data_IF_192535140342
#
_entry.id   IF_192535140342
#
_cell.length_a   1.000
_cell.length_b   1.000
_cell.length_c   1.000
_cell.angle_alpha   90.00
_cell.angle_beta   90.00
_cell.angle_gamma   90.00
#
_symmetry.space_group_name_H-M   'P 1'
#
loop_
_entity.id
_entity.type
_entity.pdbx_description
1 polymer ?
#
# COMPACT_ATOMS: atom_id res chain seq x y z
N UNK A 1 -17.14 38.07 20.11
CA UNK A 1 -17.07 37.46 18.12
C UNK A 1 -17.73 38.81 17.93
N UNK A 2 -17.26 39.11 16.96
CA UNK A 2 -17.08 40.37 15.98
C UNK A 2 -18.66 40.18 15.15
N UNK A 3 -19.22 40.86 14.60
CA UNK A 3 -20.48 40.57 13.52
C UNK A 3 -19.98 40.33 12.12
N UNK A 4 -18.96 40.24 11.62
CA UNK A 4 -18.12 40.03 11.01
C UNK A 4 -17.73 38.75 10.87
N UNK A 5 -17.00 38.01 11.88
CA UNK A 5 -16.40 36.79 12.10
C UNK A 5 -17.83 36.14 12.34
N UNK A 6 -19.11 36.43 12.87
CA UNK A 6 -20.08 35.84 13.33
C UNK A 6 -20.87 35.76 11.37
N UNK A 7 -20.93 36.48 10.72
CA UNK A 7 -21.30 36.62 9.17
C UNK A 7 -20.24 35.92 8.02
N UNK A 8 -18.80 35.81 8.68
CA UNK A 8 -17.70 35.30 7.89
C UNK A 8 -18.03 33.46 8.50
N UNK A 9 -18.35 32.90 9.40
CA UNK A 9 -18.59 32.00 9.85
C UNK A 9 -20.25 31.14 9.76
N UNK A 10 -21.32 32.41 9.34
CA UNK A 10 -22.53 31.57 8.78
C UNK A 10 -22.24 31.83 7.04
N UNK A 11 -21.41 32.61 6.44
CA UNK A 11 -21.40 32.25 4.73
C UNK A 11 -20.13 31.27 4.73
N UNK A 12 -19.40 30.87 5.48
CA UNK A 12 -18.04 29.78 5.56
C UNK A 12 -19.22 28.47 5.82
N UNK A 13 -20.06 28.24 6.43
CA UNK A 13 -20.88 26.97 6.64
C UNK A 13 -21.80 26.54 5.38
N UNK A 14 -22.28 27.86 4.70
CA UNK A 14 -23.49 27.41 3.37
C UNK A 14 -22.33 27.65 2.34
N UNK A 15 -21.40 27.98 2.09
CA UNK A 15 -20.12 27.49 1.02
C UNK A 15 -19.36 26.32 1.21
N UNK A 16 -19.29 25.69 2.65
CA UNK A 16 -18.46 24.41 2.13
C UNK A 16 -18.84 23.30 1.91
N UNK A 17 -18.21 22.78 0.99
CA UNK A 17 -18.46 21.46 0.19
C UNK A 17 -19.62 20.39 1.30
N UNK A 18 -20.63 19.94 0.65
CA UNK A 18 -21.33 18.99 0.95
C UNK A 18 -20.78 18.00 1.74
N UNK A 19 -19.75 17.50 1.45
CA UNK A 19 -19.26 16.62 2.04
C UNK A 19 -18.95 16.64 3.30
N UNK A 20 -18.49 18.15 3.52
CA UNK A 20 -18.43 18.60 5.15
C UNK A 20 -19.79 18.90 5.90
N UNK A 21 -20.66 19.44 5.28
CA UNK A 21 -21.51 19.95 5.90
C UNK A 21 -22.52 18.38 6.42
N UNK A 22 -22.71 17.91 5.63
CA UNK A 22 -22.96 16.11 5.98
C UNK A 22 -22.54 15.57 6.95
N UNK A 23 -21.04 15.94 7.31
CA UNK A 23 -20.78 15.16 8.31
C UNK A 23 -21.71 14.92 9.73
N UNK A 24 -21.34 13.05 9.55
CA UNK A 24 -22.57 13.06 11.36
C UNK A 24 -21.43 13.74 12.31
N UNK A 25 -22.58 14.27 13.28
CA UNK A 25 -21.69 14.94 14.63
C UNK A 25 -22.25 13.74 16.02
N UNK A 26 -22.62 12.39 15.78
CA UNK A 26 -23.19 11.74 16.91
C UNK A 26 -22.94 10.25 15.84
N UNK A 27 -22.54 9.05 17.21
CA UNK A 27 -22.40 7.75 16.44
C UNK A 27 -23.39 7.07 15.55
N UNK A 28 -24.76 7.51 15.86
CA UNK A 28 -25.76 7.35 15.12
C UNK A 28 -26.47 7.61 14.15
N UNK A 29 -25.36 8.55 13.96
CA UNK A 29 -25.65 9.22 12.60
C UNK A 29 -24.87 8.55 11.36
N UNK A 30 -23.74 7.94 11.95
CA UNK A 30 -22.56 7.37 10.87
C UNK A 30 -23.36 6.07 10.10
N UNK A 31 -23.18 6.47 9.22
CA UNK A 31 -23.30 5.17 7.95
C UNK A 31 -22.26 4.10 7.96
N UNK A 32 -22.64 2.89 7.48
CA UNK A 32 -21.57 1.97 7.17
C UNK A 32 -20.71 1.51 8.35
N UNK A 33 -19.79 0.95 8.89
CA UNK A 33 -19.03 0.76 9.58
C UNK A 33 -19.36 0.43 10.72
N UNK A 34 -20.29 -0.37 10.87
CA UNK A 34 -21.42 -1.30 11.47
C UNK A 34 -19.96 -2.51 13.11
N UNK A 35 -19.14 -3.00 12.21
CA UNK A 35 -18.22 -3.87 12.81
C UNK A 35 -17.17 -3.29 13.42
N UNK A 36 -17.03 -1.58 13.64
CA UNK A 36 -16.43 -0.83 14.63
C UNK A 36 -17.42 0.06 15.65
N UNK A 37 -18.14 0.70 15.07
CA UNK A 37 -19.18 1.62 15.66
C UNK A 37 -20.77 1.13 15.90
N UNK A 38 -20.91 -0.09 15.81
CA UNK A 38 -22.32 -0.94 16.22
C UNK A 38 -22.16 -0.67 18.03
N UNK A 39 -23.37 -0.84 18.58
CA UNK A 39 -23.83 -0.79 19.69
C UNK A 39 -22.93 -1.24 20.72
N UNK A 40 -22.80 -2.69 20.43
CA UNK A 40 -21.86 -3.82 21.17
C UNK A 40 -20.18 -3.66 20.88
N UNK A 41 -19.76 -2.99 19.93
CA UNK A 41 -18.54 -2.88 19.99
C UNK A 41 -17.44 -2.20 20.56
N UNK A 42 -16.24 -2.59 20.59
CA UNK A 42 -15.31 -1.37 21.14
C UNK A 42 -14.97 -0.47 21.94
N UNK A 43 -15.30 0.59 20.36
CA UNK A 43 -15.23 1.81 20.15
C UNK A 43 -16.40 2.35 20.67
N UNK A 44 -17.75 1.44 20.08
CA UNK A 44 -19.21 2.16 20.90
C UNK A 44 -19.03 2.88 22.36
N UNK A 45 -18.69 1.55 22.71
CA UNK A 45 -18.65 1.23 24.55
C UNK A 45 -17.58 2.22 25.16
N UNK A 46 -16.46 2.14 24.33
CA UNK A 46 -15.37 3.00 24.73
C UNK A 46 -15.20 4.72 24.94
N UNK A 47 -15.94 5.03 23.90
CA UNK A 47 -16.59 6.48 23.80
C UNK A 47 -17.74 6.92 24.68
N UNK A 48 -18.67 5.82 24.67
CA UNK A 48 -20.00 5.96 25.86
C UNK A 48 -19.37 6.70 27.62
N UNK A 49 -18.34 5.75 27.62
CA UNK A 49 -17.62 4.86 28.93
C UNK A 49 -16.73 6.14 28.97
N UNK A 50 -15.91 7.67 28.07
CA UNK A 50 -15.44 8.35 28.30
C UNK A 50 -13.69 7.46 28.31
N UNK A 51 -13.66 6.85 28.05
CA UNK A 51 -12.43 5.43 28.15
C UNK A 51 -11.97 5.58 26.99
N UNK A 52 -11.38 6.46 26.25
CA UNK A 52 -10.14 6.46 25.36
C UNK A 52 -9.09 5.91 25.53
N UNK A 53 -8.28 5.19 24.66
CA UNK A 53 -6.72 4.92 24.56
C UNK A 53 -6.74 5.70 23.22
N UNK A 54 -5.25 5.24 22.96
CA UNK A 54 -5.05 5.84 21.42
C UNK A 54 -5.48 5.06 20.48
N UNK A 55 -5.81 5.69 19.28
CA UNK A 55 -6.55 4.74 18.14
C UNK A 55 -5.67 5.09 16.80
N UNK A 56 -5.31 3.89 15.87
CA UNK A 56 -5.19 4.09 14.36
C UNK A 56 -6.20 3.92 13.71
N UNK A 57 -6.62 4.83 12.72
CA UNK A 57 -7.94 4.25 11.66
C UNK A 57 -7.27 3.99 10.43
N UNK A 58 -7.27 2.80 9.27
CA UNK A 58 -6.84 2.96 8.63
C UNK A 58 -7.84 2.45 7.48
N UNK A 59 -7.96 2.59 6.14
CA UNK A 59 -8.59 1.91 5.15
C UNK A 59 -8.60 2.49 4.27
N UNK A 60 -9.35 2.75 3.02
CA UNK A 60 -9.51 3.22 1.78
C UNK A 60 -10.30 4.99 1.78
N UNK A 61 -9.48 6.07 1.15
CA UNK A 61 -10.55 7.42 0.96
C UNK A 61 -11.73 7.20 0.78
N UNK A 62 -12.32 8.28 1.32
CA UNK A 62 -14.08 8.21 1.67
C UNK A 62 -14.42 7.31 2.63
N UNK A 63 -14.29 6.42 3.57
CA UNK A 63 -14.60 5.54 4.11
C UNK A 63 -14.94 6.23 5.49
N UNK A 64 -14.61 7.91 6.02
CA UNK A 64 -14.98 8.14 7.30
C UNK A 64 -14.56 8.16 8.00
N UNK A 65 -12.81 8.23 8.06
CA UNK A 65 -12.06 8.27 9.02
C UNK A 65 -11.58 9.33 9.84
N UNK A 66 -11.71 10.61 8.69
CA UNK A 66 -11.48 11.79 9.87
C UNK A 66 -12.86 11.89 10.21
N UNK A 67 -14.09 11.82 9.80
CA UNK A 67 -15.37 11.66 9.93
C UNK A 67 -15.58 11.43 11.76
N UNK A 68 -15.36 10.19 11.92
CA UNK A 68 -14.98 9.62 12.92
C UNK A 68 -14.50 10.09 14.31
N UNK A 69 -13.34 10.17 14.05
CA UNK A 69 -12.40 11.26 14.63
C UNK A 69 -13.02 12.02 15.49
N UNK A 70 -13.85 13.15 14.92
CA UNK A 70 -14.49 14.22 14.79
C UNK A 70 -15.59 13.91 15.59
N UNK A 71 -16.70 12.83 15.04
CA UNK A 71 -17.87 12.08 16.05
C UNK A 71 -17.38 11.75 17.38
N UNK A 72 -16.12 11.27 17.85
CA UNK A 72 -15.53 10.76 19.06
C UNK A 72 -15.38 12.11 19.31
N UNK A 73 -15.17 12.67 19.18
CA UNK A 73 -14.56 14.29 20.00
C UNK A 73 -15.52 14.76 20.15
N UNK A 74 -16.83 15.10 20.08
CA UNK A 74 -17.91 15.81 20.07
C UNK A 74 -18.46 15.08 20.93
N UNK A 75 -18.48 13.63 21.51
CA UNK A 75 -18.97 12.74 22.10
C UNK A 75 -18.30 12.49 23.44
N UNK A 76 -17.18 13.14 23.42
CA UNK A 76 -16.04 12.99 24.88
C UNK A 76 -16.10 14.22 25.44
N UNK A 77 -15.54 14.86 26.63
CA UNK A 77 -15.35 15.46 26.86
C UNK A 77 -13.84 16.27 26.50
N UNK A 78 -13.12 15.67 25.76
CA UNK A 78 -11.68 15.77 25.37
C UNK A 78 -11.84 17.12 24.90
N UNK A 79 -10.54 18.31 24.60
CA UNK A 79 -10.22 18.64 23.80
C UNK A 79 -9.82 18.19 22.30
N UNK A 80 -10.60 18.46 20.78
CA UNK A 80 -10.07 18.17 20.07
C UNK A 80 -8.61 19.21 19.16
N UNK A 81 -7.89 18.85 18.91
CA UNK A 81 -6.83 19.47 18.03
C UNK A 81 -6.48 18.65 16.46
N UNK A 82 -6.49 19.28 15.80
CA UNK A 82 -6.17 18.40 14.49
C UNK A 82 -4.96 18.87 13.81
N UNK A 83 -4.21 18.44 13.08
CA UNK A 83 -3.03 17.98 12.55
C UNK A 83 -3.22 17.45 10.91
N UNK A 84 -2.87 18.14 9.83
CA UNK A 84 -1.90 17.16 8.95
C UNK A 84 -0.62 16.79 8.46
N UNK A 85 -0.49 15.72 8.63
CA UNK A 85 0.94 15.37 8.30
C UNK A 85 2.21 15.58 6.71
N UNK A 86 0.97 16.05 5.79
CA UNK A 86 1.69 16.65 5.21
C UNK A 86 1.85 17.72 4.85
N UNK A 87 1.23 18.88 5.85
CA UNK A 87 1.90 20.26 5.67
C UNK A 87 2.49 20.44 7.39
N UNK A 88 2.21 19.96 8.37
CA UNK A 88 3.01 19.89 9.75
C UNK A 88 4.07 19.44 10.19
N UNK A 89 4.81 20.62 10.79
CA UNK A 89 6.17 20.78 10.97
C UNK A 89 6.23 20.01 12.26
N UNK A 90 7.96 20.17 12.81
CA UNK A 90 7.76 20.28 14.18
C UNK A 90 7.30 20.77 15.25
N UNK A 91 7.48 22.18 14.61
CA UNK A 91 6.66 23.52 15.55
C UNK A 91 5.06 23.22 15.96
N UNK A 92 4.09 23.11 14.41
CA UNK A 92 3.22 22.49 15.23
C UNK A 92 2.65 21.48 16.17
N UNK A 93 3.73 20.68 16.27
CA UNK A 93 3.52 19.20 17.36
C UNK A 93 3.88 20.07 18.32
N UNK A 94 4.74 20.94 18.68
CA UNK A 94 5.34 21.45 19.73
C UNK A 94 4.39 22.50 20.47
N UNK A 95 3.53 22.83 19.83
CA UNK A 95 2.37 23.98 19.64
C UNK A 95 1.25 23.19 20.49
N UNK A 96 0.92 21.91 20.19
CA UNK A 96 -0.43 21.39 20.68
C UNK A 96 0.21 20.21 21.69
N UNK A 97 1.12 20.08 22.12
CA UNK A 97 1.80 19.29 23.10
C UNK A 97 1.75 20.25 24.05
N UNK A 98 2.00 21.65 24.13
CA UNK A 98 2.09 22.76 24.82
C UNK A 98 0.39 22.92 25.36
N UNK A 99 -0.45 22.98 24.16
CA UNK A 99 -1.84 23.15 24.61
C UNK A 99 -2.46 21.90 25.22
N UNK A 100 -1.78 20.93 25.11
CA UNK A 100 -2.22 19.67 25.69
C UNK A 100 -2.09 19.79 27.04
N UNK A 101 -0.68 19.66 27.28
CA UNK A 101 -0.32 20.17 28.84
C UNK A 101 -0.99 21.14 29.20
N UNK A 102 -1.72 22.57 29.20
CA UNK A 102 -2.31 23.65 29.51
C UNK A 102 -3.75 22.96 29.93
N UNK A 103 -4.27 22.76 29.13
CA UNK A 103 -5.85 22.14 29.63
C UNK A 103 -5.69 20.96 30.28
N UNK A 104 -4.87 19.76 29.94
CA UNK A 104 -4.89 19.03 31.38
C UNK A 104 -4.49 19.57 32.58
N UNK A 105 -3.21 20.51 33.18
CA UNK A 105 -2.85 21.06 33.89
C UNK A 105 -3.94 22.36 34.52
N UNK A 106 -5.02 22.90 33.50
CA UNK A 106 -5.96 24.07 34.29
C UNK A 106 -7.20 23.65 34.42
N UNK A 107 -7.48 23.16 33.22
CA UNK A 107 -9.13 22.41 33.26
C UNK A 107 -9.27 21.02 33.80
N UNK A 108 -7.97 20.21 34.03
CA UNK A 108 -8.28 18.61 34.09
C UNK A 108 -8.77 18.34 33.13
N UNK A 109 -8.71 18.47 31.28
CA UNK A 109 -9.22 18.48 30.62
C UNK A 109 -8.72 17.46 29.72
N UNK A 110 -8.39 16.48 28.92
CA UNK A 110 -7.80 15.26 27.82
C UNK A 110 -8.08 15.99 26.71
N UNK A 111 -6.79 15.96 26.30
CA UNK A 111 -6.83 16.37 24.51
C UNK A 111 -6.94 15.67 23.55
N UNK A 112 -7.51 15.21 22.47
CA UNK A 112 -7.72 14.27 21.39
C UNK A 112 -6.53 15.05 20.51
N UNK A 113 -4.98 14.32 20.13
CA UNK A 113 -4.74 14.58 18.48
C UNK A 113 -5.18 13.86 17.45
N UNK A 114 -5.91 14.35 16.52
CA UNK A 114 -6.35 13.63 15.49
C UNK A 114 -5.20 14.58 14.39
N UNK A 115 -4.21 13.28 13.98
CA UNK A 115 -3.22 13.22 12.81
C UNK A 115 -3.99 12.61 11.42
N UNK A 116 -4.17 13.49 10.29
CA UNK A 116 -4.51 13.21 9.12
C UNK A 116 -2.95 12.52 8.23
N UNK A 117 -3.34 11.22 7.65
CA UNK A 117 -2.02 10.96 6.75
C UNK A 117 -1.13 10.41 7.72
N UNK A 118 -1.10 9.78 8.67
CA UNK A 118 0.08 9.56 9.82
C UNK A 118 1.16 9.24 9.29
N UNK A 119 1.05 8.34 8.58
CA UNK A 119 2.01 7.88 7.72
C UNK A 119 3.23 8.70 6.66
N UNK A 120 2.56 10.11 6.72
CA UNK A 120 3.83 11.02 5.72
C UNK A 120 4.52 12.12 7.06
N UNK A 121 4.16 11.50 8.49
CA UNK A 121 5.46 11.82 9.53
C UNK A 121 6.44 10.91 9.42
N UNK A 122 7.63 11.73 9.37
CA UNK A 122 8.89 10.45 9.34
C UNK A 122 8.86 10.07 11.22
N UNK A 123 9.98 9.14 10.96
CA UNK A 123 10.22 8.35 12.46
C UNK A 123 10.45 9.25 13.92
N UNK A 124 11.32 10.05 13.48
CA UNK A 124 11.17 10.76 14.40
C UNK A 124 10.66 11.92 14.87
N UNK A 125 9.44 12.41 13.72
CA UNK A 125 8.06 13.13 14.19
C UNK A 125 7.27 12.03 15.00
N UNK A 126 7.24 10.66 14.83
CA UNK A 126 6.50 9.91 14.94
C UNK A 126 6.69 9.69 16.62
N UNK A 127 8.39 9.47 17.04
CA UNK A 127 8.75 9.25 18.16
C UNK A 127 8.77 10.34 19.01
N UNK A 128 8.70 11.83 18.59
CA UNK A 128 8.32 12.81 19.15
C UNK A 128 6.85 13.11 20.29
N UNK A 129 6.01 11.53 19.81
CA UNK A 129 5.10 11.71 19.99
C UNK A 129 4.74 10.90 21.17
N UNK A 130 5.70 9.62 21.53
CA UNK A 130 5.61 8.83 22.24
C UNK A 130 5.44 9.25 23.66
N UNK A 131 6.45 10.07 24.02
CA UNK A 131 6.22 10.49 25.93
C UNK A 131 4.93 10.80 26.34
N UNK A 132 4.06 11.82 25.13
CA UNK A 132 2.85 12.44 25.40
C UNK A 132 1.72 11.27 25.34
N UNK A 133 1.85 10.22 24.70
CA UNK A 133 0.83 9.29 24.40
C UNK A 133 0.80 8.68 25.61
N UNK A 134 2.38 7.87 26.34
CA UNK A 134 2.38 7.22 27.43
C UNK A 134 1.92 7.68 28.65
N UNK A 135 1.97 9.07 28.92
CA UNK A 135 1.85 10.07 30.03
C UNK A 135 0.81 9.96 30.08
N UNK A 136 -0.62 9.98 28.69
CA UNK A 136 -1.61 10.17 28.89
C UNK A 136 -1.72 12.05 28.48
N UNK A 137 -1.44 12.69 28.29
CA UNK A 137 -1.35 13.96 28.01
C UNK A 137 -2.08 14.69 26.77
N UNK A 138 -1.86 13.29 26.00
CA UNK A 138 -2.30 13.33 24.61
C UNK A 138 -3.10 11.70 24.35
N UNK A 139 -4.54 11.89 23.70
CA UNK A 139 -5.21 10.41 22.86
C UNK A 139 -4.55 10.61 21.51
N UNK A 140 -3.73 10.30 21.04
CA UNK A 140 -3.67 10.29 19.66
C UNK A 140 -4.83 9.21 19.02
N UNK A 141 -5.08 10.21 17.94
CA UNK A 141 -6.31 9.07 16.70
C UNK A 141 -5.57 9.86 15.49
N UNK A 142 -4.80 8.05 15.21
CA UNK A 142 -4.19 8.83 13.77
C UNK A 142 -4.71 8.25 12.77
N UNK A 143 -4.85 9.04 11.41
CA UNK A 143 -5.68 8.18 10.34
C UNK A 143 -4.69 7.99 8.87
N UNK A 144 -4.74 6.77 8.26
CA UNK A 144 -4.04 6.64 7.30
C UNK A 144 -4.54 5.51 5.78
N UNK A 145 -4.61 5.89 4.90
CA UNK A 145 -4.50 5.05 3.55
C UNK A 145 -3.99 4.19 3.63
N UNK A 146 -2.99 3.86 4.12
CA UNK A 146 -1.94 2.82 4.55
C UNK A 146 -1.84 1.43 5.56
N UNK A 147 -1.27 0.74 5.40
CA UNK A 147 -1.25 -0.31 6.43
C UNK A 147 -0.36 0.37 7.67
N UNK A 148 -0.52 0.39 8.52
CA UNK A 148 -0.20 0.92 9.68
C UNK A 148 0.93 0.24 10.08
N UNK A 149 0.80 -1.14 9.93
CA UNK A 149 1.74 -1.66 10.45
C UNK A 149 3.57 -2.01 9.73
N UNK A 150 3.56 -1.15 8.53
CA UNK A 150 5.13 -0.90 7.62
C UNK A 150 4.93 0.51 7.79
N UNK A 151 3.99 1.15 7.80
CA UNK A 151 4.22 3.14 7.87
C UNK A 151 4.26 3.68 9.12
N UNK A 152 3.42 3.29 9.90
CA UNK A 152 3.41 3.73 11.82
C UNK A 152 4.61 2.98 12.68
N UNK A 153 5.26 4.01 13.66
CA UNK A 153 6.05 3.19 14.25
C UNK A 153 5.46 1.92 15.61
N UNK A 154 6.33 1.38 15.20
CA UNK A 154 6.14 -0.01 16.11
C UNK A 154 5.54 0.35 17.72
N UNK A 155 6.31 1.40 17.99
CA UNK A 155 5.96 2.11 19.68
C UNK A 155 4.63 2.85 19.47
N UNK A 156 4.48 3.30 18.69
CA UNK A 156 3.08 3.93 18.69
C UNK A 156 1.50 2.83 18.40
N UNK A 157 2.44 2.34 17.45
CA UNK A 157 0.79 0.67 17.40
C UNK A 157 1.19 0.17 18.55
N UNK A 158 1.72 -0.35 19.53
CA UNK A 158 1.90 -0.91 20.46
C UNK A 158 0.77 -0.08 21.76
N UNK A 159 0.49 0.97 21.29
CA UNK A 159 -0.30 1.34 22.28
C UNK A 159 -1.34 2.23 21.84
N UNK A 160 -1.52 1.96 20.98
CA UNK A 160 -3.12 1.97 19.85
C UNK A 160 -3.77 0.81 19.56
N UNK A 161 -5.00 1.29 19.74
CA UNK A 161 -6.06 0.04 18.77
C UNK A 161 -6.12 0.19 17.88
N UNK A 162 -6.14 -0.66 16.89
CA UNK A 162 -6.04 -0.13 15.32
C UNK A 162 -7.74 -0.52 14.83
N UNK A 163 -8.13 -0.06 14.01
CA UNK A 163 -9.88 -0.20 13.33
C UNK A 163 -9.42 0.27 11.77
N UNK A 164 -9.79 -0.47 11.09
CA UNK A 164 -9.48 -1.01 9.88
C UNK A 164 -10.74 -0.51 9.50
N UNK A 165 -11.21 0.43 8.55
CA UNK A 165 -12.57 1.04 7.97
C UNK A 165 -12.52 0.37 6.84
N UNK A 166 -13.88 -0.74 5.87
CA UNK A 166 -14.14 -1.20 5.14
C UNK A 166 -14.55 0.10 4.34
N UNK A 167 -14.41 -0.16 2.33
CA UNK A 167 -15.03 0.81 1.73
C UNK A 167 -17.29 0.79 2.21
N UNK A 168 -17.50 1.97 1.99
CA UNK A 168 -19.05 1.64 2.03
C UNK A 168 -19.21 1.05 1.07
N UNK A 169 -20.94 -0.05 1.61
CA UNK A 169 -21.60 -0.45 0.95
C UNK A 169 -22.16 0.21 -0.73
N UNK A 170 -22.70 -0.24 -1.43
CA UNK A 170 -23.86 0.76 -2.39
C UNK A 170 -25.04 1.00 -1.72
N UNK A 171 -25.47 0.46 -0.64
CA UNK A 171 -26.59 0.70 -0.31
C UNK A 171 -25.89 1.89 0.91
N UNK A 172 -25.01 1.98 1.61
CA UNK A 172 -24.77 3.04 2.60
C UNK A 172 -24.01 4.25 2.00
N UNK A 173 -24.27 3.76 0.58
CA UNK A 173 -23.45 4.98 -0.88
C UNK A 173 -24.89 5.64 -0.65
N UNK A 174 -25.73 5.44 -1.31
CA UNK A 174 -26.96 5.39 -1.46
C UNK A 174 -28.15 6.10 -0.57
N UNK A 175 -27.94 5.09 0.96
CA UNK A 175 -28.52 6.30 2.09
C UNK A 175 -27.70 7.88 2.39
N UNK A 176 -26.32 7.99 2.29
CA UNK A 176 -25.78 9.61 1.86
C UNK A 176 -26.51 10.20 1.07
N UNK A 177 -26.60 9.46 -0.06
CA UNK A 177 -27.00 10.50 -1.26
C UNK A 177 -28.22 10.76 -1.44
N UNK A 178 -29.74 10.04 -0.75
CA UNK A 178 -30.84 10.37 -0.07
C UNK A 178 -30.41 11.39 1.07
N UNK A 179 -30.06 10.91 2.04
CA UNK A 179 -29.83 12.72 3.01
C UNK A 179 -29.27 13.61 2.24
N UNK A 180 -28.31 13.60 1.42
CA UNK A 180 -27.63 14.85 0.55
C UNK A 180 -28.61 15.74 -0.03
N UNK A 181 -29.68 14.88 -0.84
CA UNK A 181 -30.75 15.28 -1.53
C UNK A 181 -31.68 15.85 -0.31
N UNK A 182 -32.38 15.46 0.44
CA UNK A 182 -33.61 15.31 1.27
C UNK A 182 -32.69 16.18 2.78
N UNK A 183 -32.13 16.57 2.92
CA UNK A 183 -31.27 17.47 4.24
C UNK A 183 -31.60 18.59 4.19
N UNK A 184 -32.61 19.55 4.41
CA UNK A 184 -32.49 21.08 4.47
C UNK A 184 -31.72 21.79 5.38
N UNK A 185 -31.33 20.97 6.23
CA UNK A 185 -29.91 22.17 7.06
C UNK A 185 -28.70 21.57 6.50
N UNK A 186 -28.15 20.54 6.64
CA UNK A 186 -26.67 20.10 5.81
C UNK A 186 -26.67 19.55 4.83
N UNK A 187 -28.07 19.16 4.25
CA UNK A 187 -27.61 18.79 2.31
C UNK A 187 -28.29 19.69 1.62
N UNK A 188 -28.84 19.21 0.83
CA UNK A 188 -29.24 19.91 -0.43
C UNK A 188 -31.29 20.52 -0.65
N UNK A 189 -31.82 20.27 0.33
CA UNK A 189 -32.81 19.87 0.15
C UNK A 189 -33.24 21.15 -0.19
N UNK A 190 -33.38 22.44 -0.06
CA UNK A 190 -33.74 23.95 0.04
C UNK A 190 -33.50 24.09 -1.65
N UNK A 191 -32.51 22.92 -2.25
CA UNK A 191 -32.80 23.02 -3.69
C UNK A 191 -33.74 22.94 -4.47
N UNK A 192 -35.03 21.94 -4.06
CA UNK A 192 -35.91 20.99 -4.32
C UNK A 192 -35.53 19.81 -5.71
N UNK A 193 -34.25 19.68 -5.53
CA UNK A 193 -33.78 18.30 -6.20
C UNK A 193 -35.04 17.20 -5.97
N UNK A 194 -34.76 16.28 -6.75
CA UNK A 194 -35.23 15.30 -6.85
C UNK A 194 -34.23 13.94 -7.98
N UNK A 195 -33.85 13.09 -7.50
CA UNK A 195 -33.26 11.85 -7.93
C UNK A 195 -33.97 10.74 -8.20
N UNK A 196 -33.65 10.20 -9.64
CA UNK A 196 -33.93 9.21 -10.18
C UNK A 196 -33.36 8.04 -9.88
N UNK A 197 -34.31 7.05 -9.57
CA UNK A 197 -33.79 5.49 -9.08
C UNK A 197 -32.37 5.02 -9.82
N UNK A 198 -32.37 5.36 -11.27
CA UNK A 198 -31.33 4.39 -11.84
C UNK A 198 -30.13 5.69 -11.94
N UNK A 199 -30.52 6.95 -11.73
CA UNK A 199 -29.10 7.89 -11.04
C UNK A 199 -28.70 7.66 -10.18
N UNK A 200 -29.37 7.07 -9.02
CA UNK A 200 -29.30 7.17 -7.36
C UNK A 200 -28.17 5.40 -7.56
N UNK A 201 -28.58 4.63 -8.20
CA UNK A 201 -28.05 3.31 -8.33
C UNK A 201 -26.92 3.39 -8.68
N UNK A 202 -26.40 4.21 -9.75
CA UNK A 202 -25.67 4.42 -11.06
C UNK A 202 -24.76 5.28 -10.24
N UNK A 203 -24.70 6.45 -9.59
CA UNK A 203 -24.25 6.93 -8.68
C UNK A 203 -23.21 6.19 -7.49
N UNK A 204 -23.99 5.48 -6.81
CA UNK A 204 -23.68 4.87 -5.38
C UNK A 204 -22.61 3.85 -6.17
N UNK A 205 -23.05 2.61 -7.09
CA UNK A 205 -21.92 2.09 -8.00
C UNK A 205 -20.68 3.29 -8.31
N UNK A 206 -20.89 3.43 -9.20
CA UNK A 206 -20.03 4.46 -9.51
C UNK A 206 -18.95 4.91 -8.88
N UNK A 207 -19.49 5.46 -6.91
CA UNK A 207 -18.77 5.54 -6.42
C UNK A 207 -17.64 4.61 -5.41
N UNK A 208 -17.78 3.82 -5.96
CA UNK A 208 -17.35 2.29 -5.30
C UNK A 208 -16.63 2.62 -3.85
N UNK A 209 -17.34 2.96 -3.24
CA UNK A 209 -17.36 3.15 -1.47
C UNK A 209 -16.78 4.11 -1.10
N UNK A 210 -16.53 5.08 -2.03
CA UNK A 210 -15.81 6.52 -1.74
C UNK A 210 -17.58 7.72 -1.24
N UNK A 211 -17.60 7.95 0.01
CA UNK A 211 -18.76 9.02 0.63
C UNK A 211 -18.56 10.19 -0.37
N UNK A 212 -17.27 10.78 -0.20
CA UNK A 212 -17.08 12.27 -0.65
C UNK A 212 -16.92 11.94 -2.32
N UNK A 213 -16.41 11.29 -3.03
CA UNK A 213 -16.57 11.60 -4.40
C UNK A 213 -18.12 11.43 -4.57
N UNK A 214 -19.05 10.51 -4.38
CA UNK A 214 -20.51 10.37 -4.54
C UNK A 214 -21.16 11.77 -4.01
N UNK A 215 -20.97 12.40 -2.71
CA UNK A 215 -21.46 13.55 -2.49
C UNK A 215 -20.80 14.88 -3.27
N UNK A 216 -19.76 15.04 -3.76
CA UNK A 216 -19.12 15.59 -4.41
C UNK A 216 -19.51 15.96 -6.25
N UNK A 217 -20.49 14.69 -6.41
CA UNK A 217 -20.85 14.49 -7.63
C UNK A 217 -22.13 14.90 -7.62
N UNK A 218 -23.26 14.43 -6.88
CA UNK A 218 -24.50 15.11 -6.86
C UNK A 218 -24.91 16.60 -6.48
N UNK A 219 -23.67 17.11 -5.71
CA UNK A 219 -23.77 18.41 -5.25
C UNK A 219 -23.26 19.27 -6.59
N UNK A 220 -22.08 18.81 -7.36
CA UNK A 220 -22.29 19.18 -8.97
C UNK A 220 -23.48 19.16 -9.32
N UNK A 221 -24.24 17.88 -9.25
CA UNK A 221 -25.02 17.74 -10.36
C UNK A 221 -26.30 18.74 -9.82
N UNK A 222 -26.81 19.25 -8.50
CA UNK A 222 -27.91 19.76 -8.68
C UNK A 222 -27.62 21.28 -8.56
N UNK A 223 -25.98 21.65 -8.32
CA UNK A 223 -25.54 23.08 -8.72
C UNK A 223 -25.55 23.25 -10.25
N UNK A 224 -25.45 22.41 -10.93
CA UNK A 224 -25.06 22.88 -12.31
C UNK A 224 -26.40 22.36 -13.40
N UNK A 225 -27.34 21.98 -12.51
CA UNK A 225 -28.70 21.30 -13.35
C UNK A 225 -29.93 22.39 -13.78
N UNK A 226 -30.00 23.37 -14.41
CA UNK A 226 -31.01 24.01 -14.35
C UNK A 226 -32.82 23.49 -14.24
N UNK A 227 -33.79 24.31 -13.37
CA UNK A 227 -35.07 24.23 -12.90
C UNK A 227 -35.60 23.83 -14.08
N UNK A 228 -36.36 22.15 -14.04
CA UNK A 228 -37.71 22.34 -15.21
C UNK A 228 -38.86 22.93 -14.65
N UNK A 229 -40.00 23.03 -15.85
CA UNK A 229 -41.20 24.03 -15.70
C UNK A 229 -41.68 23.38 -14.47
N UNK A 230 -41.59 22.53 -13.76
CA UNK A 230 -42.04 22.37 -12.33
C UNK A 230 -41.71 22.59 -11.30
N UNK A 231 -40.59 23.51 -11.45
CA UNK A 231 -39.72 24.09 -10.38
C UNK A 231 -38.59 22.99 -9.98
N UNK A 232 -38.70 21.97 -10.09
CA UNK A 232 -37.87 21.28 -9.63
C UNK A 232 -36.39 21.05 -10.51
N UNK A 233 -35.24 20.26 -9.86
CA UNK A 233 -34.31 20.21 -10.15
C UNK A 233 -34.14 18.37 -11.06
N UNK A 234 -34.30 17.98 -11.52
CA UNK A 234 -34.31 16.87 -11.89
C UNK A 234 -32.48 15.86 -12.12
N UNK A 235 -31.97 15.28 -11.31
CA UNK A 235 -31.02 14.37 -11.37
C UNK A 235 -31.32 12.92 -12.23
N UNK A 236 -31.47 13.46 -13.45
CA UNK A 236 -31.73 12.09 -14.04
C UNK A 236 -29.81 10.98 -14.31
N UNK A 237 -30.08 10.14 -14.92
CA UNK A 237 -28.76 8.88 -14.98
C UNK A 237 -28.13 10.00 -15.96
N UNK A 238 -28.40 10.79 -17.35
CA UNK A 238 -27.70 11.47 -18.11
C UNK A 238 -26.41 12.78 -17.25
N UNK A 239 -27.56 12.94 -16.18
CA UNK A 239 -26.70 14.10 -15.37
C UNK A 239 -25.37 13.72 -14.68
N UNK A 240 -26.05 12.23 -13.48
CA UNK A 240 -25.07 11.77 -12.91
C UNK A 240 -23.80 11.12 -13.65
N UNK A 241 -23.95 10.67 -14.76
CA UNK A 241 -23.14 9.82 -15.62
C UNK A 241 -21.75 11.35 -16.11
N UNK A 242 -22.75 12.53 -15.97
CA UNK A 242 -21.82 13.53 -16.50
C UNK A 242 -20.81 13.86 -15.12
N UNK A 243 -21.66 14.27 -13.99
CA UNK A 243 -21.02 14.57 -13.15
C UNK A 243 -19.70 12.92 -12.29
N UNK A 244 -20.11 12.00 -13.09
CA UNK A 244 -19.12 10.59 -12.16
C UNK A 244 -18.67 9.81 -13.71
N UNK A 245 -17.69 10.59 -14.37
CA UNK A 245 -16.90 10.15 -15.66
C UNK A 245 -16.94 8.80 -15.52
N UNK A 246 -16.07 8.75 -14.21
CA UNK A 246 -15.08 7.31 -14.05
C UNK A 246 -15.69 7.02 -12.62
N UNK A 247 -15.47 5.38 -13.16
CA UNK A 247 -15.60 4.48 -11.76
C UNK A 247 -14.47 5.09 -10.88
N UNK A 248 -14.48 5.53 -9.58
CA UNK A 248 -13.63 5.87 -8.76
C UNK A 248 -12.85 4.02 -8.21
N UNK A 249 -11.89 3.76 -9.05
CA UNK A 249 -10.95 2.80 -8.34
C UNK A 249 -10.09 3.59 -7.51
N UNK A 250 -10.63 3.07 -6.42
CA UNK A 250 -9.74 2.84 -5.13
C UNK A 250 -8.00 2.40 -5.51
N UNK A 251 -7.33 2.52 -5.92
CA UNK A 251 -5.66 2.23 -6.21
C UNK A 251 -5.26 3.07 -5.23
N UNK A 252 -5.52 2.91 -4.05
CA UNK A 252 -4.14 3.76 -2.95
C UNK A 252 -2.69 3.62 -4.16
N UNK A 253 -2.06 4.24 -4.38
CA UNK A 253 -0.60 3.86 -4.90
C UNK A 253 0.41 3.46 -3.96
N UNK A 254 -0.27 3.39 -2.13
CA UNK A 254 0.69 3.25 -1.39
C UNK A 254 -0.17 2.30 -0.36
N UNK A 255 -1.60 1.75 -0.21
CA UNK A 255 -2.37 1.38 0.21
C UNK A 255 -2.34 -0.38 -0.07
N UNK A 256 -3.22 -0.91 0.70
CA UNK A 256 -3.02 -2.47 0.90
C UNK A 256 -4.16 -2.93 -0.19
N UNK A 257 -4.72 -2.27 -1.20
CA UNK A 257 -4.87 -2.88 -2.85
C UNK A 257 -3.90 -2.42 -3.46
N UNK A 258 -3.05 -1.66 -3.30
CA UNK A 258 -1.64 -1.65 -4.13
C UNK A 258 -0.78 -2.97 -3.79
N UNK A 259 -0.75 -3.18 -2.62
CA UNK A 259 0.34 -4.50 -2.50
C UNK A 259 -0.63 -5.43 -2.81
N UNK A 260 -1.64 -5.88 -2.87
CA UNK A 260 -2.79 -7.03 -3.18
C UNK A 260 -2.30 -7.42 -4.51
N UNK A 261 -2.37 -5.83 -5.33
CA UNK A 261 -2.83 -5.77 -6.50
C UNK A 261 -1.34 -6.48 -7.32
N UNK A 262 -0.31 -5.80 -7.06
CA UNK A 262 1.21 -6.44 -6.92
C UNK A 262 1.41 -7.83 -6.40
N UNK A 263 0.98 -8.40 -5.52
CA UNK A 263 1.23 -9.40 -5.08
C UNK A 263 0.46 -10.68 -5.72
N UNK A 264 -0.89 -10.47 -6.38
CA UNK A 264 -1.93 -10.91 -7.38
C UNK A 264 -0.85 -11.26 -8.67
N UNK A 265 -0.57 -9.72 -9.32
CA UNK A 265 0.61 -9.51 -10.49
C UNK A 265 1.42 -10.50 -10.67
N UNK A 266 2.63 -10.45 -9.32
CA UNK A 266 3.61 -11.25 -9.43
C UNK A 266 2.84 -13.31 -9.35
N UNK A 267 1.98 -13.29 -8.09
CA UNK A 267 1.49 -14.72 -8.18
C UNK A 267 0.78 -15.33 -9.37
N UNK A 268 0.02 -14.10 -10.16
CA UNK A 268 -0.14 -15.13 -11.50
C UNK A 268 0.66 -15.21 -12.43
N UNK A 269 1.82 -14.29 -12.71
CA UNK A 269 3.11 -14.88 -13.44
C UNK A 269 3.82 -16.28 -12.87
N UNK A 270 3.59 -16.12 -11.60
CA UNK A 270 4.50 -17.34 -10.99
C UNK A 270 3.78 -18.44 -11.28
N UNK A 271 2.40 -18.75 -11.30
CA UNK A 271 1.36 -20.27 -11.18
C UNK A 271 1.28 -19.88 -13.01
N UNK A 272 1.96 -18.92 -13.31
CA UNK A 272 1.97 -19.53 -15.19
C UNK A 272 0.39 -19.56 -15.68
N UNK A 273 -0.39 -17.99 -15.30
CA UNK A 273 -1.77 -17.55 -15.19
C UNK A 273 -1.06 -16.89 -16.54
N UNK A 274 -1.13 -16.20 -17.37
CA UNK A 274 -0.93 -15.08 -18.48
C UNK A 274 -2.62 -14.53 -18.52
N UNK A 275 -3.32 -14.63 -18.19
CA UNK A 275 -4.79 -14.03 -18.47
C UNK A 275 -5.10 -12.93 -17.02
N UNK A 276 -4.70 -13.73 -15.85
CA UNK A 276 -4.59 -13.25 -14.84
C UNK A 276 -3.84 -12.12 -14.64
N UNK A 277 -2.43 -12.64 -15.07
CA UNK A 277 -1.05 -12.00 -15.13
C UNK A 277 -1.40 -10.29 -15.84
N UNK A 278 -2.01 -10.21 -17.12
CA UNK A 278 -2.06 -9.37 -18.26
C UNK A 278 -3.46 -8.48 -17.60
N UNK A 279 -4.16 -8.79 -16.98
CA UNK A 279 -5.36 -8.53 -16.43
C UNK A 279 -4.98 -7.42 -14.69
N UNK A 280 -4.17 -8.32 -13.85
CA UNK A 280 -3.50 -7.62 -12.76
C UNK A 280 -2.88 -6.37 -13.18
N UNK A 281 -1.65 -6.21 -14.82
CA UNK A 281 -1.15 -5.52 -15.45
C UNK A 281 -1.97 -4.25 -15.72
N UNK A 282 -3.01 -4.16 -16.45
CA UNK A 282 -4.36 -3.66 -16.94
C UNK A 282 -5.17 -2.52 -15.69
N UNK A 283 -5.19 -3.29 -14.74
CA UNK A 283 -5.26 -3.04 -13.39
C UNK A 283 -4.81 -1.75 -12.81
N UNK A 284 -3.43 -2.27 -12.08
CA UNK A 284 -2.23 -1.54 -12.14
C UNK A 284 -2.28 -0.54 -12.98
N UNK A 285 -1.91 0.09 -14.48
CA UNK A 285 -1.59 0.67 -15.52
C UNK A 285 -3.04 1.77 -15.83
N UNK A 286 -3.99 1.13 -15.32
CA UNK A 286 -5.43 1.88 -15.45
C UNK A 286 -5.22 3.06 -14.16
N UNK A 287 -4.99 2.48 -12.96
CA UNK A 287 -4.53 3.26 -11.59
C UNK A 287 -3.86 4.17 -11.73
N UNK A 288 -3.05 4.45 -12.97
CA UNK A 288 -1.51 5.12 -12.78
C UNK A 288 -0.46 5.12 -12.21
N UNK A 289 -0.07 3.26 -11.66
CA UNK A 289 0.86 2.95 -10.94
C UNK A 289 2.41 3.42 -12.39
N UNK A 290 3.61 3.50 -11.85
CA UNK A 290 4.75 3.48 -12.29
C UNK A 290 5.11 2.80 -12.69
N UNK A 291 4.91 2.84 -14.39
CA UNK A 291 5.48 1.61 -15.39
C UNK A 291 6.92 1.17 -14.94
N UNK A 292 8.10 1.99 -14.40
CA UNK A 292 9.10 1.79 -13.84
C UNK A 292 9.19 1.02 -12.81
N UNK A 293 8.23 1.06 -11.57
CA UNK A 293 8.05 0.01 -10.90
C UNK A 293 7.80 -1.12 -11.33
N UNK A 294 6.89 -1.30 -12.14
CA UNK A 294 5.71 -2.60 -12.51
C UNK A 294 7.34 -3.18 -13.08
N UNK A 295 8.04 -2.80 -14.33
CA UNK A 295 8.98 -3.22 -14.96
C UNK A 295 10.22 -4.07 -14.20
N UNK A 296 10.65 -2.96 -12.89
CA UNK A 296 11.03 -3.92 -11.92
C UNK A 296 10.63 -4.68 -11.59
N UNK A 297 9.73 -5.08 -10.84
CA UNK A 297 9.04 -5.82 -10.56
C UNK A 297 9.17 -7.49 -11.71
N UNK A 298 8.57 -7.43 -12.61
CA UNK A 298 9.25 -8.35 -13.47
C UNK A 298 10.54 -8.78 -13.72
N UNK A 299 11.73 -8.02 -13.88
CA UNK A 299 13.36 -8.34 -13.96
C UNK A 299 13.22 -9.21 -12.40
N UNK A 300 12.63 -8.76 -11.24
CA UNK A 300 13.05 -9.44 -9.70
C UNK A 300 12.68 -10.82 -10.71
N UNK A 301 11.17 -11.28 -11.15
CA UNK A 301 10.11 -12.30 -11.00
C UNK A 301 10.90 -13.09 -12.46
N UNK A 302 11.38 -12.63 -13.14
CA UNK A 302 12.53 -13.56 -14.06
C UNK A 302 13.59 -13.78 -13.55
N UNK A 303 14.04 -13.46 -12.19
CA UNK A 303 15.46 -14.18 -11.72
C UNK A 303 15.07 -15.10 -10.27
N UNK A 304 13.83 -14.86 -10.07
CA UNK A 304 13.31 -15.23 -8.46
C UNK A 304 12.60 -16.90 -9.08
N UNK A 305 11.33 -16.67 -10.35
CA UNK A 305 10.76 -17.67 -10.06
C UNK A 305 11.09 -18.53 -11.57
N UNK A 306 11.81 -18.02 -12.55
CA UNK A 306 12.37 -18.54 -13.90
C UNK A 306 13.62 -18.71 -13.90
N UNK A 307 14.47 -17.95 -13.28
CA UNK A 307 15.92 -18.54 -13.62
C UNK A 307 16.69 -18.59 -14.62
N UNK A 308 17.32 -19.84 -14.15
CA UNK A 308 17.91 -20.63 -15.14
C UNK A 308 17.15 -21.61 -16.14
N UNK A 309 15.77 -21.80 -15.54
CA UNK A 309 14.69 -22.97 -16.41
C UNK A 309 14.84 -22.08 -18.16
N UNK A 310 14.50 -20.84 -17.98
CA UNK A 310 14.35 -19.66 -19.26
C UNK A 310 15.66 -18.45 -18.79
N UNK A 311 16.82 -18.94 -19.90
CA UNK A 311 17.56 -17.65 -19.63
C UNK A 311 17.37 -16.40 -20.29
N UNK A 312 16.82 -16.74 -21.01
CA UNK A 312 16.47 -15.16 -21.86
C UNK A 312 15.21 -14.51 -21.43
N UNK A 313 14.26 -15.18 -19.92
CA UNK A 313 13.73 -14.24 -19.34
C UNK A 313 13.78 -13.14 -18.60
N UNK A 314 14.92 -12.88 -18.14
CA UNK A 314 15.73 -11.99 -17.70
C UNK A 314 15.99 -10.59 -18.91
N UNK A 315 16.80 -11.91 -19.60
CA UNK A 315 16.93 -10.75 -21.06
C UNK A 315 15.82 -9.54 -21.37
N UNK A 316 14.63 -10.66 -21.81
CA UNK A 316 13.42 -10.33 -22.06
C UNK A 316 12.71 -8.71 -21.36
N UNK A 317 13.03 -9.33 -19.85
CA UNK A 317 12.56 -8.02 -18.95
C UNK A 317 12.99 -7.00 -18.77
N UNK A 318 14.52 -7.09 -18.56
CA UNK A 318 15.93 -6.08 -19.08
C UNK A 318 15.28 -5.00 -20.53
N UNK A 319 15.15 -5.68 -21.43
CA UNK A 319 14.79 -5.18 -22.68
C UNK A 319 13.33 -4.30 -22.62
N UNK A 320 12.24 -4.97 -22.07
CA UNK A 320 11.18 -4.06 -21.53
C UNK A 320 10.88 -2.86 -20.83
N UNK A 321 12.00 -3.15 -19.65
CA UNK A 321 12.06 -2.14 -18.79
C UNK A 321 13.13 -0.84 -19.62
N UNK A 322 13.91 -1.37 -20.47
CA UNK A 322 14.55 -0.16 -21.33
C UNK A 322 13.92 0.56 -22.24
N UNK A 323 13.07 -0.02 -22.42
CA UNK A 323 11.74 0.56 -24.00
C UNK A 323 10.40 1.05 -23.52
N UNK A 324 10.12 0.43 -21.74
CA UNK A 324 9.22 1.43 -20.88
C UNK A 324 9.92 3.15 -20.60
N UNK A 325 11.13 2.84 -20.67
CA UNK A 325 11.82 4.14 -20.27
C UNK A 325 11.65 5.10 -21.45
N UNK A 326 11.90 4.89 -22.63
CA UNK A 326 12.05 5.34 -23.73
C UNK A 326 10.94 5.68 -24.60
N UNK A 327 9.94 4.71 -24.07
CA UNK A 327 8.32 5.23 -24.92
C UNK A 327 7.62 6.00 -23.93
N UNK A 328 7.69 5.61 -22.84
CA UNK A 328 6.41 6.13 -21.89
C UNK A 328 5.58 5.81 -22.52
N UNK A 329 4.08 6.02 -21.63
CA UNK A 329 2.50 5.67 -21.37
C UNK A 329 2.03 6.89 -23.35
N UNK A 330 1.20 6.13 -23.74
CA UNK A 330 0.36 5.27 -23.71
C UNK A 330 1.09 3.64 -24.27
N UNK A 331 2.14 3.88 -25.38
CA UNK A 331 2.95 2.47 -25.87
C UNK A 331 3.44 1.32 -24.67
N UNK A 332 3.97 2.17 -23.77
CA UNK A 332 4.78 1.54 -22.57
C UNK A 332 3.83 0.20 -22.47
N UNK A 333 2.25 -0.13 -22.36
CA UNK A 333 1.34 -1.16 -21.88
C UNK A 333 1.99 -2.26 -23.08
N UNK A 334 2.20 -1.81 -24.10
CA UNK A 334 2.14 -3.25 -25.24
C UNK A 334 3.38 -3.85 -24.78
N UNK A 335 4.66 -3.53 -24.71
CA UNK A 335 5.79 -3.79 -24.31
C UNK A 335 5.45 -4.35 -22.71
N UNK A 336 5.25 -3.86 -21.74
CA UNK A 336 4.83 -4.41 -20.54
C UNK A 336 3.97 -5.96 -20.71
N UNK A 337 2.72 -5.83 -21.25
CA UNK A 337 2.31 -6.69 -22.10
C UNK A 337 3.11 -7.75 -22.61
N UNK A 338 3.38 -7.81 -23.88
CA UNK A 338 4.19 -9.18 -24.22
C UNK A 338 5.49 -9.28 -23.12
N UNK A 339 6.03 -8.24 -22.21
CA UNK A 339 6.72 -8.89 -21.19
C UNK A 339 6.40 -10.10 -19.66
N UNK A 340 4.85 -9.53 -19.51
CA UNK A 340 4.40 -10.18 -18.84
C UNK A 340 3.52 -11.67 -19.20
N UNK A 341 2.99 -11.81 -20.29
CA UNK A 341 2.86 -12.94 -21.55
C UNK A 341 3.90 -13.84 -21.33
N UNK A 342 4.98 -13.36 -21.48
CA UNK A 342 6.14 -14.24 -21.85
C UNK A 342 6.74 -15.03 -20.24
N UNK A 343 6.62 -13.83 -19.50
CA UNK A 343 6.88 -14.43 -17.95
C UNK A 343 6.17 -15.62 -17.60
N UNK A 344 4.84 -15.51 -17.49
CA UNK A 344 3.60 -16.17 -17.07
C UNK A 344 3.90 -17.29 -17.63
N UNK A 345 4.28 -17.59 -19.19
CA UNK A 345 4.16 -18.82 -19.77
C UNK A 345 5.65 -19.13 -19.70
N UNK A 346 6.80 -19.20 -19.36
CA UNK A 346 7.98 -19.31 -19.15
C UNK A 346 7.99 -20.48 -18.26
N UNK A 347 8.72 -21.79 -18.63
CA UNK A 347 9.58 -22.69 -17.13
C UNK A 347 9.83 -21.63 -15.87
N UNK A 348 9.12 -22.44 -14.80
CA UNK A 348 9.22 -22.15 -13.76
C UNK A 348 10.24 -22.71 -13.18
N UNK A 349 11.44 -21.91 -12.38
CA UNK A 349 12.61 -22.21 -11.44
C UNK A 349 13.18 -21.35 -10.28
N UNK A 350 12.95 -22.20 -9.19
CA UNK A 350 13.76 -21.19 -8.21
C UNK A 350 14.84 -21.54 -7.57
N UNK A 351 15.53 -22.10 -8.44
CA UNK A 351 17.29 -22.99 -7.93
C UNK A 351 17.86 -21.98 -7.62
N UNK A 352 17.61 -20.77 -8.35
CA UNK A 352 19.07 -19.86 -8.45
C UNK A 352 19.01 -18.94 -6.83
N UNK A 353 17.37 -18.04 -6.51
CA UNK A 353 17.43 -17.86 -5.51
C UNK A 353 17.15 -19.00 -3.54
N UNK A 354 17.23 -20.14 -4.01
CA UNK A 354 16.96 -20.64 -2.90
C UNK A 354 18.91 -21.53 -3.05
N UNK A 355 19.46 -20.91 -3.81
CA UNK A 355 20.69 -21.77 -3.83
C UNK A 355 21.72 -20.26 -2.88
N UNK A 356 21.46 -19.06 -3.18
CA UNK A 356 21.60 -17.78 -2.58
C UNK A 356 21.37 -17.91 -1.34
N UNK A 357 19.86 -18.07 -0.82
CA UNK A 357 19.59 -18.19 0.59
C UNK A 357 20.31 -19.15 1.27
N UNK A 358 20.40 -20.29 0.66
CA UNK A 358 20.97 -21.36 1.89
C UNK A 358 22.53 -20.91 1.94
N UNK A 359 22.98 -20.28 0.94
CA UNK A 359 24.85 -19.99 0.94
C UNK A 359 24.61 -19.05 2.19
N UNK A 360 23.67 -17.88 2.03
CA UNK A 360 24.49 -16.71 3.27
C UNK A 360 23.47 -17.36 4.40
N UNK A 361 22.67 -18.09 4.61
CA UNK A 361 22.37 -18.72 5.65
C UNK A 361 23.42 -19.05 6.23
N UNK A 362 23.74 -20.17 5.67
CA UNK A 362 25.18 -20.91 5.84
C UNK A 362 26.59 -19.96 6.49
N UNK A 363 26.70 -19.30 5.61
CA UNK A 363 27.40 -17.61 5.73
C UNK A 363 27.69 -17.28 7.28
N UNK A 364 25.81 -16.94 7.38
CA UNK A 364 25.41 -16.52 8.69
C UNK A 364 25.77 -17.28 9.95
N UNK A 365 25.13 -18.31 10.13
CA UNK A 365 25.46 -19.32 10.98
C UNK A 365 26.49 -19.93 11.35
N UNK A 366 27.96 -19.75 10.25
CA UNK A 366 29.02 -20.41 10.91
C UNK A 366 29.94 -19.49 10.79
N UNK A 367 31.20 -19.77 11.73
CA UNK A 367 32.23 -19.33 11.65
C UNK A 367 33.05 -19.43 10.13
N UNK A 368 32.88 -18.03 8.97
CA UNK A 368 33.61 -18.04 7.86
C UNK A 368 35.18 -18.98 8.00
N UNK A 369 35.11 -20.18 7.59
CA UNK A 369 36.28 -20.87 7.76
C UNK A 369 37.12 -20.38 6.37
N UNK A 370 38.39 -20.36 6.39
CA UNK A 370 39.42 -19.86 5.33
C UNK A 370 39.34 -20.52 4.14
N UNK A 371 39.40 -19.94 3.14
CA UNK A 371 39.77 -19.96 1.53
C UNK A 371 40.70 -21.09 1.76
N UNK A 372 40.44 -22.62 1.02
CA UNK A 372 41.46 -23.53 0.68
C UNK A 372 42.71 -22.80 -0.26
N UNK A 373 43.95 -23.08 1.06
CA UNK A 373 45.15 -22.92 0.40
C UNK A 373 45.58 -22.87 -1.41
N UNK A 374 44.97 -23.85 -1.65
CA UNK A 374 45.28 -23.71 -3.44
C UNK A 374 44.12 -23.08 -4.31
N UNK A 375 43.30 -22.59 -3.71
CA UNK A 375 42.29 -21.85 -3.92
C UNK A 375 43.06 -19.90 -4.12
N UNK A 376 43.45 -19.79 -3.32
CA UNK A 376 44.20 -18.90 -2.29
C UNK A 376 45.02 -17.85 -3.73
N UNK A 377 45.22 -16.51 -3.81
CA UNK A 377 45.69 -16.00 -4.97
C UNK A 377 47.26 -15.96 -4.81
N UNK A 378 47.46 -16.32 -5.79
CA UNK A 378 49.09 -16.41 -5.93
C UNK A 378 49.82 -15.73 -6.77
N UNK A 379 48.96 -13.99 -6.82
CA UNK A 379 50.01 -13.28 -7.92
C UNK A 379 50.68 -11.99 -7.26
N UNK A 380 51.12 -12.54 -6.13
CA UNK A 380 51.58 -11.51 -5.51
C UNK A 380 52.97 -12.25 -5.02
N UNK A 381 54.37 -11.35 -4.81
CA UNK A 381 56.18 -11.91 -5.10
C UNK A 381 56.51 -12.65 -3.16
N UNK A 382 55.20 -12.80 -2.43
CA UNK A 382 55.59 -13.32 -1.54
C UNK A 382 54.47 -14.42 -0.96
N UNK A 383 53.44 -15.18 -1.85
CA UNK A 383 52.90 -16.11 -2.04
C UNK A 383 53.27 -17.33 -2.42
N UNK A 384 54.25 -17.47 -2.61
CA UNK A 384 54.83 -18.96 -2.74
C UNK A 384 55.80 -19.61 -1.40
N UNK A 385 55.64 -18.64 -0.27
CA UNK A 385 56.23 -18.64 0.51
C UNK A 385 55.24 -18.88 2.28
N UNK A 386 54.12 -18.58 1.45
CA UNK A 386 52.65 -18.79 2.31
C UNK A 386 52.27 -20.27 1.66
N UNK A 387 52.64 -20.58 0.71
CA UNK A 387 52.06 -22.04 0.11
C UNK A 387 50.57 -21.45 -0.67
N UNK A 388 50.55 -20.57 -1.27
CA UNK A 388 48.81 -20.00 -1.57
C UNK A 388 49.58 -20.08 -2.93
N UNK A 389 48.05 -20.81 -3.69
CA UNK A 389 47.90 -21.49 -5.00
C UNK A 389 48.34 -23.10 -5.14
N UNK A 390 48.97 -23.41 -3.74
CA UNK A 390 50.24 -24.73 -3.88
C UNK A 390 48.75 -25.55 -4.26
N UNK A 391 49.24 -26.59 -5.36
CA UNK A 391 48.46 -27.87 -5.67
C UNK A 391 46.85 -27.31 -6.48
N UNK A 392 46.94 -26.22 -6.60
CA UNK A 392 45.48 -25.76 -7.58
C UNK A 392 45.40 -26.33 -9.25
N UNK A 393 44.71 -27.28 -9.51
CA UNK A 393 44.72 -28.11 -10.59
C UNK A 393 43.55 -27.25 -11.51
N UNK A 394 44.26 -26.75 -12.95
CA UNK A 394 43.97 -25.74 -14.09
C UNK A 394 42.84 -26.61 -15.22
N UNK A 395 41.38 -26.38 -14.72
CA UNK A 395 40.44 -26.82 -15.18
C UNK A 395 40.44 -26.99 -16.73
N UNK A 396 40.94 -26.32 -17.53
CA UNK A 396 41.81 -26.38 -18.37
C UNK A 396 42.32 -27.10 -18.96
N UNK A 397 43.11 -27.57 -17.97
CA UNK A 397 43.99 -28.20 -18.50
C UNK A 397 44.03 -29.66 -18.51
N UNK A 398 42.40 -30.03 -18.50
CA UNK A 398 41.66 -31.24 -18.34
C UNK A 398 40.70 -31.79 -19.55
N UNK A 399 40.13 -32.96 -19.61
CA UNK A 399 39.02 -32.84 -20.82
C UNK A 399 37.64 -32.49 -20.29
N UNK A 400 36.79 -32.03 -21.13
CA UNK A 400 35.45 -31.58 -20.89
C UNK A 400 36.24 -29.66 -20.05
N UNK A 401 37.35 -29.18 -19.68
CA UNK A 401 37.19 -27.93 -18.57
C UNK A 401 37.12 -28.77 -17.48
N UNK A 402 36.96 -30.25 -17.09
CA UNK A 402 36.79 -30.20 -15.22
C UNK A 402 37.22 -30.98 -14.96
N UNK A 403 38.22 -30.59 -13.62
CA UNK A 403 38.93 -31.58 -13.08
C UNK A 403 38.26 -31.69 -11.69
N UNK A 404 38.07 -32.75 -10.77
CA UNK A 404 37.43 -32.97 -9.48
C UNK A 404 38.68 -32.46 -8.61
N UNK A 405 38.66 -31.19 -7.84
CA UNK A 405 39.22 -30.69 -6.62
C UNK A 405 38.01 -30.64 -5.57
N UNK A 406 38.77 -29.90 -4.70
CA UNK A 406 37.94 -29.47 -3.59
C UNK A 406 37.85 -27.53 -3.97
N UNK A 407 36.55 -27.17 -4.00
CA UNK A 407 36.54 -25.96 -3.91
C UNK A 407 35.80 -25.08 -3.00
N UNK A 408 34.90 -25.89 -1.92
CA UNK A 408 34.52 -25.27 -0.83
C UNK A 408 35.03 -25.25 0.42
N UNK A 409 35.56 -24.79 1.33
CA UNK A 409 35.95 -24.59 2.63
C UNK A 409 36.05 -25.93 3.55
N UNK A 410 37.11 -25.93 3.76
CA UNK A 410 36.73 -27.19 4.97
C UNK A 410 35.29 -27.39 5.82
N UNK A 411 35.00 -28.32 6.14
CA UNK A 411 33.52 -28.07 7.31
C UNK A 411 32.50 -27.66 6.46
N UNK A 412 32.82 -27.17 4.96
CA UNK A 412 31.89 -27.16 3.83
C UNK A 412 31.85 -27.90 2.47
N UNK A 413 32.62 -29.33 2.74
CA UNK A 413 32.93 -29.88 1.70
C UNK A 413 31.88 -30.86 1.55
N UNK A 414 31.26 -30.79 0.45
CA UNK A 414 29.74 -31.56 0.70
C UNK A 414 28.26 -30.92 0.35
N UNK A 415 28.38 -29.68 0.99
CA UNK A 415 27.37 -29.26 0.51
C UNK A 415 27.06 -28.66 -0.92
N UNK A 416 25.92 -28.62 -0.90
CA UNK A 416 24.73 -28.47 -2.27
C UNK A 416 24.07 -27.19 -2.06
N UNK A 417 24.23 -26.03 -2.67
CA UNK A 417 23.92 -24.99 -2.54
C UNK A 417 22.78 -24.96 -4.10
N UNK A 418 23.43 -25.24 -5.69
CA UNK A 418 22.33 -25.36 -6.64
C UNK A 418 22.37 -26.21 -7.10
N UNK A 419 21.01 -26.67 -7.05
CA UNK A 419 20.30 -27.98 -7.51
C UNK A 419 19.35 -27.44 -8.63
N UNK A 420 19.55 -27.64 -10.01
CA UNK A 420 18.92 -27.28 -10.74
C UNK A 420 17.31 -28.01 -10.91
N UNK A 421 16.39 -27.70 -11.08
CA UNK A 421 15.53 -28.27 -11.20
C UNK A 421 15.55 -28.67 -12.57
N UNK A 422 13.94 -29.81 -12.91
CA UNK A 422 13.74 -30.53 -13.59
C UNK A 422 12.96 -29.76 -14.84
N UNK A 423 12.58 -28.26 -14.82
CA UNK A 423 12.16 -27.44 -15.95
C UNK A 423 13.11 -26.76 -16.62
N UNK A 424 12.70 -26.49 -18.17
CA UNK A 424 13.18 -26.01 -18.99
C UNK A 424 14.77 -25.79 -19.74
N UNK A 425 15.65 -25.00 -19.32
CA UNK A 425 16.99 -25.04 -19.57
C UNK A 425 17.74 -26.14 -18.45
N UNK A 426 17.34 -26.15 -17.68
CA UNK A 426 17.84 -26.57 -16.22
C UNK A 426 18.16 -28.03 -16.23
N UNK A 427 16.99 -28.87 -17.10
CA UNK A 427 17.54 -30.09 -17.78
C UNK A 427 18.70 -30.55 -18.49
N UNK A 428 18.76 -29.10 -19.26
CA UNK A 428 20.25 -29.39 -19.65
C UNK A 428 21.19 -29.34 -18.91
N UNK A 429 21.81 -28.07 -18.04
CA UNK A 429 22.49 -28.33 -16.89
C UNK A 429 22.60 -29.70 -15.96
N UNK A 430 21.42 -30.07 -15.99
CA UNK A 430 21.66 -31.26 -15.19
C UNK A 430 22.47 -32.05 -16.08
N UNK A 431 22.16 -32.60 -17.28
CA UNK A 431 22.55 -33.31 -18.13
C UNK A 431 24.01 -32.96 -18.43
N UNK A 432 24.58 -32.37 -18.15
CA UNK A 432 25.81 -31.50 -18.57
C UNK A 432 26.65 -32.11 -17.18
N UNK A 433 26.27 -31.62 -15.92
CA UNK A 433 26.78 -31.81 -14.52
C UNK A 433 26.74 -33.34 -14.38
N UNK A 434 25.75 -34.48 -14.56
CA UNK A 434 26.28 -35.87 -15.11
C UNK A 434 27.10 -36.09 -15.66
N UNK A 435 27.22 -35.88 -16.84
CA UNK A 435 28.04 -36.43 -17.87
C UNK A 435 29.90 -35.53 -17.27
N UNK A 436 29.82 -34.63 -16.71
CA UNK A 436 31.01 -34.54 -16.10
C UNK A 436 31.94 -34.96 -15.41
N UNK A 437 30.90 -35.32 -14.15
CA UNK A 437 30.95 -35.82 -13.06
C UNK A 437 31.10 -37.39 -13.02
N UNK A 438 30.57 -37.98 -13.81
CA UNK A 438 30.28 -39.37 -13.89
C UNK A 438 31.46 -39.82 -14.94
N UNK A 439 31.95 -39.25 -15.66
CA UNK A 439 33.66 -39.44 -16.73
C UNK A 439 34.18 -38.28 -16.01
N UNK A 440 35.24 -38.35 -15.04
CA UNK A 440 35.90 -37.17 -14.61
C UNK A 440 37.50 -37.83 -15.75
N UNK A 441 37.35 -38.78 -16.05
CA UNK A 441 38.64 -39.03 -16.76
C UNK A 441 38.89 -39.80 -18.18
N UNK A 442 37.80 -39.98 -18.73
CA UNK A 442 37.36 -40.28 -19.88
C UNK A 442 37.27 -38.63 -21.02
#
# INVERSE_FOLDING_TARGET
>A
MDLFEYMRQQNMKDESPLASRLRPTTLDEVVGQQHIVGKDKLLYRAIKADKLSSIIFYGPPGTGKTTLAKVIANTTSAEFMQINATSAGKKDMEEVVAAAKNNQGMYGKKTILFIDEIHRFNKGQQDYLLPFVEDGTIILIGATTENPYFEVNPALLSRSVIFELKKLSTEDIRTLLLRAVNDSEKGMGSYHAQMDDDALEFLADMANGDARAALTAIELGILTTDRSEDGIIHITLDVASECIQKRVINYDKTGDNHYDTISAFIKSMRGSDPDAAVYYLARMLYAGEDVKFIARRIMILASEDIGNADPQALQVAVAAAQAVERLGMPEARIVLAQAVTYMASAPKSNSAINAIDKAMRVVRETKTPPVPVHLQDAHYKSAGKLGHGKGYKYAHDYKNHYVKQQYLPDGLTGEVFYEPSENGYEQQIRAYYKKIKENPEE
#
